data_IF_367434366590
#
_entry.id   IF_367434366590
#
_cell.length_a   1.000
_cell.length_b   1.000
_cell.length_c   1.000
_cell.angle_alpha   90.00
_cell.angle_beta   90.00
_cell.angle_gamma   90.00
#
_symmetry.space_group_name_H-M   'P 1'
#
loop_
_entity.id
_entity.type
_entity.pdbx_description
1 polymer ?
#
# COMPACT_ATOMS: atom_id res chain seq x y z
N UNK A 1 36.42 6.48 -0.62
CA UNK A 1 35.46 6.59 -1.58
C UNK A 1 34.22 5.10 -1.48
N UNK A 2 34.66 4.09 -1.04
CA UNK A 2 33.48 2.86 -0.48
C UNK A 2 32.31 3.71 0.11
N UNK A 3 33.19 4.32 1.84
CA UNK A 3 32.68 4.46 2.65
C UNK A 3 31.95 5.74 2.52
N UNK A 4 32.08 6.49 1.69
CA UNK A 4 31.11 7.73 1.27
C UNK A 4 30.06 7.35 0.39
N UNK A 5 30.35 6.22 -0.35
CA UNK A 5 29.37 5.49 -1.39
C UNK A 5 28.25 4.44 -0.73
N UNK A 6 28.58 3.86 0.46
CA UNK A 6 27.10 3.08 1.61
C UNK A 6 26.95 4.53 2.20
N UNK A 7 27.18 5.45 2.58
CA UNK A 7 26.57 6.93 3.24
C UNK A 7 25.92 7.60 2.09
N UNK A 8 25.89 7.47 0.65
CA UNK A 8 24.76 7.99 -0.25
C UNK A 8 24.13 6.71 -0.63
N UNK A 9 24.19 5.40 -0.35
CA UNK A 9 23.39 4.22 -0.32
C UNK A 9 22.08 4.23 1.22
N UNK A 10 22.35 4.77 1.59
CA UNK A 10 21.23 5.01 2.72
C UNK A 10 20.86 6.71 2.53
N UNK A 11 21.20 7.43 2.16
CA UNK A 11 20.32 8.92 1.62
C UNK A 11 19.65 8.54 0.71
N UNK A 12 19.79 7.18 0.18
CA UNK A 12 18.65 7.10 -1.74
C UNK A 12 17.86 5.98 -0.95
N UNK A 13 17.90 5.33 0.29
CA UNK A 13 16.97 4.55 1.76
C UNK A 13 16.54 5.72 2.11
N UNK A 14 15.57 6.55 1.55
CA UNK A 14 15.07 7.49 2.43
C UNK A 14 13.74 6.91 2.91
N UNK A 15 13.42 6.84 4.51
CA UNK A 15 12.21 6.68 4.85
C UNK A 15 11.29 7.22 4.82
N UNK A 16 11.51 8.48 4.25
CA UNK A 16 10.18 9.52 3.70
C UNK A 16 10.21 9.21 2.45
N UNK A 17 10.73 8.58 1.61
CA UNK A 17 10.19 8.25 0.14
C UNK A 17 9.41 7.29 -0.23
N UNK A 18 10.13 6.59 0.56
CA UNK A 18 9.18 5.22 1.17
C UNK A 18 7.58 5.32 2.02
N UNK A 19 7.80 5.98 2.85
CA UNK A 19 6.47 6.56 3.49
C UNK A 19 5.61 7.45 1.91
N UNK A 20 6.06 7.92 1.70
CA UNK A 20 5.24 9.13 0.47
C UNK A 20 4.71 8.23 -0.68
N UNK A 21 5.62 6.77 -0.81
CA UNK A 21 4.92 5.41 -1.42
C UNK A 21 3.34 4.71 -1.36
N UNK A 22 4.20 4.68 0.41
CA UNK A 22 3.28 3.68 0.98
C UNK A 22 1.86 4.62 1.24
N UNK A 23 2.10 5.84 1.48
CA UNK A 23 0.73 6.58 1.69
C UNK A 23 0.09 6.66 0.27
N UNK A 24 0.88 7.29 -0.90
CA UNK A 24 0.04 6.90 -2.35
C UNK A 24 -0.61 5.82 -2.52
N UNK A 25 -0.02 4.58 -2.16
CA UNK A 25 -0.19 3.38 -2.60
C UNK A 25 -1.33 2.79 -1.73
N UNK A 26 -1.78 3.57 -0.28
CA UNK A 26 -3.02 3.34 0.86
C UNK A 26 -3.94 3.77 -0.46
N UNK A 27 -3.95 5.37 -0.48
CA UNK A 27 -5.19 6.10 -0.88
C UNK A 27 -5.69 5.18 -2.63
N UNK A 28 -4.45 4.69 -3.10
CA UNK A 28 -5.09 4.06 -4.61
C UNK A 28 -5.71 3.10 -4.49
N UNK A 29 -5.31 2.31 -3.18
CA UNK A 29 -6.06 0.63 -2.55
C UNK A 29 -7.30 1.19 -2.43
N UNK A 30 -7.49 2.27 -1.43
CA UNK A 30 -8.69 2.87 -0.92
C UNK A 30 -9.78 2.90 -1.94
N UNK A 31 -9.30 3.67 -3.04
CA UNK A 31 -10.27 4.49 -4.36
C UNK A 31 -10.65 2.60 -4.91
N UNK A 32 -9.17 2.03 -5.39
CA UNK A 32 -9.45 0.27 -6.14
C UNK A 32 -10.65 -0.22 -5.59
N UNK A 33 -10.88 -0.24 -3.66
CA UNK A 33 -11.73 -0.48 -2.73
C UNK A 33 -13.31 -0.64 -3.67
N UNK A 34 -13.18 0.90 -3.33
CA UNK A 34 -14.51 1.81 -3.35
C UNK A 34 -15.02 1.17 -4.92
N UNK A 35 -14.62 1.43 -5.86
CA UNK A 35 -14.97 1.12 -7.42
C UNK A 35 -14.92 -0.03 -7.89
N UNK A 36 -14.27 -1.24 -7.48
CA UNK A 36 -14.44 -2.59 -6.90
C UNK A 36 -15.67 -3.16 -6.37
N UNK A 37 -16.22 -2.25 -5.06
CA UNK A 37 -16.99 -2.60 -4.41
C UNK A 37 -18.51 -1.94 -5.23
N UNK A 38 -18.34 -0.78 -5.63
CA UNK A 38 -19.40 -0.25 -6.26
C UNK A 38 -19.99 -0.83 -7.65
N UNK A 39 -18.81 -1.47 -7.84
CA UNK A 39 -19.03 -2.55 -9.25
C UNK A 39 -20.00 -3.71 -8.49
N UNK A 40 -19.16 -4.66 -7.80
CA UNK A 40 -20.31 -5.23 -7.05
C UNK A 40 -21.49 -5.34 -6.85
N UNK A 41 -21.97 -4.16 -6.21
CA UNK A 41 -23.30 -3.69 -5.89
C UNK A 41 -24.03 -3.39 -7.11
N UNK A 42 -23.68 -2.71 -8.39
CA UNK A 42 -24.40 -2.36 -9.35
C UNK A 42 -24.78 -3.56 -10.39
N UNK A 43 -24.12 -4.80 -10.18
CA UNK A 43 -24.84 -6.06 -10.68
C UNK A 43 -23.67 -6.32 -11.64
N UNK A 44 -22.83 -5.98 -12.24
CA UNK A 44 -22.07 -6.39 -13.27
C UNK A 44 -21.24 -7.55 -13.23
N UNK A 45 -21.12 -7.99 -12.13
CA UNK A 45 -19.82 -9.19 -11.92
C UNK A 45 -21.05 -10.66 -11.28
N UNK A 46 -20.95 -11.39 -12.17
CA UNK A 46 -21.90 -12.39 -11.87
C UNK A 46 -20.98 -13.66 -10.92
N UNK A 47 -19.67 -13.41 -10.90
CA UNK A 47 -18.56 -14.33 -10.31
C UNK A 47 -18.64 -13.36 -9.22
N UNK A 48 -19.36 -13.79 -8.07
CA UNK A 48 -19.06 -13.17 -6.76
C UNK A 48 -17.86 -13.69 -5.48
N UNK A 49 -17.54 -15.25 -6.36
CA UNK A 49 -16.09 -14.88 -5.66
C UNK A 49 -15.08 -14.35 -6.07
N UNK A 50 -14.88 -14.40 -7.18
CA UNK A 50 -13.69 -13.83 -7.96
C UNK A 50 -13.57 -12.39 -8.10
N UNK A 51 -14.41 -11.69 -7.45
CA UNK A 51 -15.22 -10.52 -6.62
C UNK A 51 -14.58 -10.20 -5.26
N UNK A 52 -14.85 -11.55 -4.47
CA UNK A 52 -14.91 -11.26 -3.07
C UNK A 52 -13.00 -11.66 -3.04
N UNK A 53 -12.73 -12.62 -3.58
CA UNK A 53 -11.02 -12.63 -3.44
C UNK A 53 -10.31 -11.71 -4.19
N UNK A 54 -10.56 -10.78 -5.11
CA UNK A 54 -10.07 -9.78 -5.31
C UNK A 54 -10.07 -8.72 -4.66
N UNK A 55 -11.05 -8.27 -3.73
CA UNK A 55 -11.41 -7.74 -2.51
C UNK A 55 -10.21 -7.76 -1.14
N UNK A 56 -10.41 -9.09 -1.18
CA UNK A 56 -9.54 -9.48 -0.32
C UNK A 56 -8.35 -8.95 -0.38
N UNK A 57 -7.37 -9.32 -1.44
CA UNK A 57 -6.19 -9.31 -2.21
C UNK A 57 -5.91 -7.59 -1.59
N UNK A 58 -6.78 -6.75 -2.23
CA UNK A 58 -7.02 -5.17 -1.87
C UNK A 58 -6.88 -5.13 -0.67
N UNK A 59 -7.60 -5.17 0.11
CA UNK A 59 -7.47 -5.47 1.82
C UNK A 59 -6.58 -5.88 2.52
N UNK A 60 -5.74 -7.05 2.32
CA UNK A 60 -4.53 -7.12 2.99
C UNK A 60 -3.65 -5.96 2.44
N UNK A 61 -3.35 -5.77 1.48
CA UNK A 61 -2.23 -4.80 0.50
C UNK A 61 -2.61 -3.62 0.94
N UNK A 62 -3.79 -3.28 1.75
CA UNK A 62 -3.57 -1.70 2.43
C UNK A 62 -3.23 -1.83 3.77
N UNK A 63 -3.74 -2.75 4.32
CA UNK A 63 -3.74 -3.07 5.39
C UNK A 63 -1.79 -3.63 5.63
N UNK A 64 -0.81 -4.06 4.66
CA UNK A 64 0.39 -4.14 5.08
C UNK A 64 0.80 -2.74 4.65
N UNK A 65 0.39 -2.21 3.52
CA UNK A 65 0.56 -0.64 3.94
C UNK A 65 0.49 0.07 4.82
N UNK A 66 -0.10 0.20 5.60
CA UNK A 66 -0.97 0.86 7.20
C UNK A 66 0.17 0.29 7.81
N UNK A 67 0.38 -1.25 7.82
CA UNK A 67 1.14 -1.29 9.00
C UNK A 67 2.53 -0.90 8.59
N UNK A 68 3.41 -0.69 6.90
CA UNK A 68 4.63 -0.11 6.91
C UNK A 68 4.78 1.54 7.56
N UNK A 69 3.40 2.20 7.28
CA UNK A 69 3.31 3.30 8.04
C UNK A 69 3.37 3.43 9.67
N UNK A 70 2.78 2.76 10.03
CA UNK A 70 2.58 2.46 11.33
C UNK A 70 3.48 2.55 12.41
N UNK A 71 4.10 1.29 11.50
CA UNK A 71 5.74 1.01 11.75
C UNK A 71 6.82 1.75 11.64
N UNK A 72 6.34 2.46 10.52
CA UNK A 72 7.41 3.89 10.75
C UNK A 72 7.44 4.58 11.45
N UNK A 73 5.87 4.92 12.12
CA UNK A 73 5.51 6.38 13.07
C UNK A 73 5.67 5.65 14.69
N UNK A 74 5.87 4.24 14.68
CA UNK A 74 6.22 3.49 15.77
C UNK A 74 7.26 2.82 16.41
N UNK A 75 8.34 3.14 15.15
CA UNK A 75 9.97 2.93 15.41
C UNK A 75 10.40 4.10 15.28
N UNK A 76 10.03 5.45 15.55
CA UNK A 76 10.87 6.42 16.10
C UNK A 76 10.99 6.53 17.70
N UNK A 77 12.26 5.68 17.62
CA UNK A 77 12.87 5.81 19.06
C UNK A 77 14.41 5.41 18.13
#
# INVERSE_FOLDING_TARGET
>A
MAFFASLGAMFFSLPALSLAVSAAFMLLMCGLILYQTSEMIHGGETNYIMATVTLYVALFNLFTSLLQLLGFFAGED
#
